data_IF_404399476103
#
_entry.id   IF_404399476103
#
_cell.length_a   1.000
_cell.length_b   1.000
_cell.length_c   1.000
_cell.angle_alpha   90.00
_cell.angle_beta   90.00
_cell.angle_gamma   90.00
#
_symmetry.space_group_name_H-M   'P 1'
#
loop_
_entity.id
_entity.type
_entity.pdbx_description
1 polymer ?
#
# COMPACT_ATOMS: atom_id res chain seq x y z
N UNK A 1 13.81 -17.11 2.31
CA UNK A 1 13.91 -17.46 0.92
C UNK A 1 13.00 -15.93 -0.22
N UNK A 2 11.52 -16.16 0.32
CA UNK A 2 10.73 -15.00 -0.32
C UNK A 2 10.94 -13.14 -0.31
N UNK A 3 11.37 -13.41 1.08
CA UNK A 3 12.30 -11.69 1.87
C UNK A 3 13.31 -11.63 0.96
N UNK A 4 14.04 -12.60 0.53
CA UNK A 4 15.35 -11.85 -0.79
C UNK A 4 14.86 -11.61 -1.84
N UNK A 5 13.83 -12.24 -2.53
CA UNK A 5 13.76 -11.99 -4.41
C UNK A 5 12.69 -10.42 -4.29
N UNK A 6 11.66 -10.73 -3.38
CA UNK A 6 10.79 -9.64 -3.02
C UNK A 6 11.66 -8.29 -2.85
N UNK A 7 12.89 -8.53 -1.94
CA UNK A 7 13.84 -7.05 -1.86
C UNK A 7 14.52 -7.07 -2.97
N UNK A 8 14.98 -7.99 -3.59
CA UNK A 8 16.14 -8.11 -4.65
C UNK A 8 15.21 -6.99 -6.27
N UNK A 9 13.71 -7.60 -6.18
CA UNK A 9 13.08 -7.49 -7.12
C UNK A 9 12.87 -5.55 -6.89
N UNK A 10 12.63 -5.44 -5.91
CA UNK A 10 12.00 -3.54 -5.32
C UNK A 10 13.31 -3.14 -5.38
N UNK A 11 14.42 -3.31 -4.65
CA UNK A 11 15.53 -2.80 -4.61
C UNK A 11 16.10 -2.41 -6.67
N UNK A 12 16.09 -3.27 -7.20
CA UNK A 12 16.42 -3.00 -8.47
C UNK A 12 15.35 -2.39 -8.96
N UNK A 13 14.12 -2.24 -8.95
CA UNK A 13 13.25 -1.25 -9.34
C UNK A 13 14.16 0.23 -8.84
N UNK A 14 14.30 0.68 -7.87
CA UNK A 14 14.82 1.91 -7.21
C UNK A 14 14.64 2.11 -6.15
N UNK A 15 13.58 1.51 -5.47
CA UNK A 15 12.68 1.53 -4.31
C UNK A 15 14.14 1.53 -2.68
N UNK A 16 14.02 2.47 -2.57
CA UNK A 16 14.61 2.14 -0.69
C UNK A 16 13.79 1.94 0.21
N UNK A 17 13.86 0.50 0.84
CA UNK A 17 13.34 0.07 1.50
C UNK A 17 13.05 -0.08 3.09
N UNK A 18 12.53 0.29 3.57
CA UNK A 18 12.55 0.15 5.47
C UNK A 18 11.34 -0.85 5.95
N UNK A 19 12.03 -2.06 6.67
CA UNK A 19 11.02 -2.70 6.83
C UNK A 19 10.77 -2.43 8.96
N UNK A 20 9.44 -2.76 8.78
CA UNK A 20 8.62 -2.61 10.20
C UNK A 20 8.19 -3.80 10.74
N UNK A 21 8.63 -4.32 11.61
CA UNK A 21 8.83 -5.68 12.75
C UNK A 21 7.48 -4.96 13.87
N UNK A 22 6.35 -5.72 13.66
CA UNK A 22 4.99 -5.78 14.60
C UNK A 22 5.46 -5.93 16.06
N UNK A 23 5.45 -4.92 16.89
CA UNK A 23 5.69 -5.33 18.49
C UNK A 23 4.42 -6.05 19.15
N UNK A 24 3.97 -5.56 20.02
CA UNK A 24 2.99 -6.11 21.64
C UNK A 24 1.61 -5.59 20.81
N UNK A 25 0.71 -6.71 20.61
CA UNK A 25 -0.77 -5.95 19.98
C UNK A 25 -1.26 -5.57 21.24
N UNK A 26 -1.79 -4.31 20.85
CA UNK A 26 -2.72 -3.38 21.84
C UNK A 26 -3.58 -4.37 22.75
N UNK A 27 -3.79 -4.13 23.96
CA UNK A 27 -4.70 -4.62 24.77
C UNK A 27 -6.22 -5.28 24.29
N UNK A 28 -6.92 -3.99 23.51
CA UNK A 28 -7.93 -4.27 23.14
C UNK A 28 -8.02 -5.41 21.80
N UNK A 29 -7.05 -5.31 21.17
CA UNK A 29 -6.49 -6.71 20.41
C UNK A 29 -6.16 -8.16 20.59
N UNK A 30 -5.69 -7.98 21.61
CA UNK A 30 -4.88 -9.49 22.09
C UNK A 30 -6.51 -10.19 22.70
N UNK A 31 -7.60 -9.62 23.09
CA UNK A 31 -8.68 -9.71 24.42
C UNK A 31 -9.44 -10.69 22.66
N UNK A 32 -9.69 -9.96 21.76
CA UNK A 32 -10.16 -10.45 20.37
C UNK A 32 -9.79 -11.55 19.98
N UNK A 33 -8.53 -11.57 20.12
CA UNK A 33 -7.14 -12.65 19.23
C UNK A 33 -7.43 -13.98 20.13
N UNK A 34 -7.72 -13.82 21.58
CA UNK A 34 -8.52 -14.62 21.88
C UNK A 34 -9.40 -15.21 22.37
N UNK A 35 -10.47 -14.88 21.87
CA UNK A 35 -11.51 -14.61 21.85
C UNK A 35 -12.24 -15.68 20.05
N UNK A 36 -11.29 -15.15 19.35
CA UNK A 36 -11.39 -15.75 18.16
C UNK A 36 -10.92 -17.38 18.27
N UNK A 37 -9.87 -17.20 18.70
CA UNK A 37 -9.31 -18.41 19.01
C UNK A 37 -9.94 -19.52 19.64
N UNK A 38 -10.74 -19.18 20.84
CA UNK A 38 -11.48 -19.87 21.25
C UNK A 38 -12.65 -20.65 20.74
N UNK A 39 -13.28 -19.39 19.55
CA UNK A 39 -14.13 -19.83 19.08
C UNK A 39 -13.79 -20.90 17.75
N UNK A 40 -12.79 -20.54 17.63
CA UNK A 40 -12.21 -21.35 16.26
C UNK A 40 -11.87 -22.69 17.02
N UNK A 41 -11.31 -23.09 17.85
CA UNK A 41 -10.57 -24.16 18.57
C UNK A 41 -11.06 -24.62 19.91
N UNK A 42 -12.05 -24.04 20.56
CA UNK A 42 -12.79 -24.75 21.54
C UNK A 42 -12.23 -24.18 22.50
N UNK A 43 -12.86 -23.98 23.70
CA UNK A 43 -12.48 -23.57 25.30
C UNK A 43 -11.60 -24.20 26.16
N UNK A 44 -10.93 -25.39 25.43
CA UNK A 44 -9.79 -26.45 25.51
C UNK A 44 -9.24 -27.18 24.55
N UNK A 45 -8.47 -25.97 23.32
CA UNK A 45 -7.34 -26.40 22.81
C UNK A 45 -6.38 -26.93 23.84
N UNK A 46 -6.10 -28.71 24.36
CA UNK A 46 -5.52 -28.54 25.02
C UNK A 46 -4.17 -28.27 24.61
N UNK A 47 -3.23 -28.12 25.45
CA UNK A 47 -1.78 -26.79 25.14
C UNK A 47 -1.03 -28.95 24.99
N UNK A 48 -1.00 -29.22 23.60
CA UNK A 48 -0.12 -30.18 23.42
C UNK A 48 1.17 -29.60 23.34
N UNK A 49 1.12 -30.11 24.70
CA UNK A 49 2.83 -30.29 25.32
C UNK A 49 3.55 -30.77 24.14
N UNK A 50 4.65 -29.32 23.47
CA UNK A 50 5.07 -30.50 21.85
C UNK A 50 5.13 -29.46 20.92
N UNK A 51 4.25 -28.64 20.59
CA UNK A 51 4.09 -27.52 19.71
C UNK A 51 5.05 -26.27 20.20
N UNK A 52 6.46 -26.01 19.47
CA UNK A 52 7.02 -24.92 19.75
C UNK A 52 5.99 -23.69 19.71
N UNK A 53 5.83 -22.99 20.92
CA UNK A 53 5.54 -21.87 21.05
C UNK A 53 4.94 -20.92 20.06
N UNK A 54 3.91 -20.66 19.14
CA UNK A 54 3.83 -20.21 18.00
C UNK A 54 4.32 -18.70 17.61
N UNK A 55 4.23 -18.33 19.26
CA UNK A 55 5.17 -16.90 19.35
C UNK A 55 6.57 -16.52 19.50
N UNK A 56 7.16 -17.90 20.11
CA UNK A 56 8.53 -18.05 19.84
C UNK A 56 8.83 -18.32 18.59
N UNK A 57 8.07 -18.75 17.53
CA UNK A 57 8.56 -19.41 16.61
C UNK A 57 8.55 -17.73 15.32
N UNK A 58 7.69 -17.39 15.29
CA UNK A 58 6.94 -15.91 15.20
C UNK A 58 8.77 -15.40 15.56
N UNK A 59 8.99 -14.96 17.10
CA UNK A 59 10.07 -13.99 17.38
C UNK A 59 11.10 -14.79 16.79
N UNK A 60 11.57 -15.81 16.60
CA UNK A 60 12.74 -16.22 16.09
C UNK A 60 12.90 -16.00 14.29
N UNK A 61 11.43 -16.20 13.71
CA UNK A 61 12.13 -15.65 12.29
C UNK A 61 11.92 -14.09 12.24
N UNK A 62 11.17 -13.58 12.88
CA UNK A 62 11.51 -12.00 12.74
C UNK A 62 12.69 -12.11 12.93
N UNK A 63 13.35 -12.48 14.06
CA UNK A 63 15.30 -11.71 13.86
C UNK A 63 15.82 -12.66 12.68
N UNK A 64 15.87 -13.60 12.21
CA UNK A 64 16.17 -14.25 11.19
C UNK A 64 15.89 -13.34 9.85
N UNK A 65 14.76 -12.75 9.72
CA UNK A 65 14.44 -11.47 8.88
C UNK A 65 15.45 -10.39 8.92
N UNK A 66 15.25 -10.15 10.11
CA UNK A 66 16.24 -8.92 10.06
C UNK A 66 17.70 -8.85 10.38
N UNK A 67 18.31 -10.01 10.34
CA UNK A 67 19.63 -10.28 10.30
C UNK A 67 19.93 -10.61 9.13
N UNK A 68 19.22 -11.11 7.76
CA UNK A 68 18.79 -10.90 6.51
C UNK A 68 19.44 -9.50 6.19
N UNK A 69 17.90 -9.06 6.52
CA UNK A 69 17.78 -7.32 5.78
C UNK A 69 18.64 -6.46 6.60
N UNK A 70 19.30 -6.59 7.73
CA UNK A 70 20.68 -5.60 7.81
C UNK A 70 22.13 -5.90 7.27
N UNK A 71 22.05 -7.34 6.54
CA UNK A 71 23.54 -7.77 6.58
C UNK A 71 22.65 -7.26 4.51
N UNK A 72 21.87 -7.06 3.89
CA UNK A 72 21.47 -6.45 2.88
C UNK A 72 21.38 -5.11 2.74
N UNK A 73 22.01 -4.51 4.14
CA UNK A 73 21.96 -2.79 4.19
C UNK A 73 20.42 -2.17 4.40
N UNK A 74 19.49 -2.87 4.73
CA UNK A 74 18.06 -2.18 4.71
C UNK A 74 17.48 -2.30 6.10
N UNK A 75 17.18 -0.73 6.49
CA UNK A 75 16.79 -0.66 8.28
C UNK A 75 15.21 -1.48 8.16
N UNK A 76 15.59 -2.11 9.70
CA UNK A 76 14.28 -2.71 10.32
C UNK A 76 14.42 -1.66 11.36
N UNK A 77 12.63 -1.72 11.48
CA UNK A 77 12.32 -0.74 12.58
C UNK A 77 11.33 -1.85 13.02
N UNK A 78 11.35 -1.60 14.96
CA UNK A 78 10.95 -1.84 16.17
C UNK A 78 8.76 -1.42 15.75
N UNK A 79 8.11 -1.49 15.88
CA UNK A 79 6.94 -1.08 16.42
C UNK A 79 6.42 -1.34 17.77
N UNK A 80 5.71 -0.13 18.30
CA UNK A 80 5.57 -0.21 19.69
C UNK A 80 4.49 -1.01 19.88
N UNK A 81 3.60 -0.97 19.03
CA UNK A 81 2.11 -2.65 18.91
C UNK A 81 2.34 -2.70 17.48
N UNK A 82 1.02 -2.11 16.94
CA UNK A 82 0.96 -2.46 14.96
C UNK A 82 2.14 -2.10 14.23
N UNK A 83 2.06 -2.96 13.23
CA UNK A 83 3.37 -2.22 12.21
C UNK A 83 2.67 -1.11 11.31
N UNK A 84 1.82 -1.21 10.69
CA UNK A 84 0.92 -0.26 10.12
C UNK A 84 0.60 1.25 10.71
N UNK A 85 0.67 1.15 12.29
CA UNK A 85 0.62 1.98 12.89
C UNK A 85 2.11 3.16 12.66
N UNK A 86 3.06 2.26 12.82
CA UNK A 86 4.44 2.81 12.44
C UNK A 86 4.51 3.08 10.88
N UNK A 87 4.32 2.48 10.63
CA UNK A 87 4.08 2.59 8.96
C UNK A 87 3.66 4.15 8.35
N UNK A 88 2.46 4.30 8.69
CA UNK A 88 1.43 5.44 8.97
C UNK A 88 2.16 6.82 9.39
N UNK A 89 3.00 6.21 10.65
CA UNK A 89 3.42 7.05 11.24
C UNK A 89 4.87 8.06 10.48
N UNK A 90 5.68 6.99 9.87
CA UNK A 90 6.65 7.36 9.15
C UNK A 90 6.15 7.65 7.41
N UNK A 91 5.33 7.73 6.89
CA UNK A 91 4.49 8.10 5.32
C UNK A 91 3.85 9.82 6.25
N UNK A 92 3.30 9.98 7.67
CA UNK A 92 3.14 10.74 7.74
C UNK A 92 3.94 12.05 8.01
N UNK A 93 5.02 11.61 8.78
CA UNK A 93 6.32 12.54 8.80
C UNK A 93 6.79 12.75 7.64
N UNK A 94 7.10 12.24 6.51
CA UNK A 94 7.71 12.48 5.12
C UNK A 94 8.84 11.57 5.27
N UNK A 95 9.00 10.48 6.33
CA UNK A 95 10.28 9.75 6.07
C UNK A 95 10.10 8.68 5.06
N UNK A 96 8.75 8.11 4.26
CA UNK A 96 8.78 7.53 3.41
C UNK A 96 7.65 8.12 2.20
N UNK A 97 7.53 7.32 1.19
CA UNK A 97 6.84 7.66 0.44
C UNK A 97 5.54 7.04 -0.19
N UNK A 98 5.35 5.70 0.94
CA UNK A 98 4.16 5.29 1.21
C UNK A 98 4.20 4.13 2.06
N UNK A 99 3.09 2.91 2.36
CA UNK A 99 3.65 2.02 2.82
C UNK A 99 3.27 0.51 1.85
N UNK A 100 4.16 -0.67 2.29
CA UNK A 100 3.12 -1.92 1.67
C UNK A 100 2.16 -2.72 2.35
N UNK A 101 1.15 -2.46 2.49
CA UNK A 101 0.21 -3.75 3.37
C UNK A 101 -1.07 -3.92 2.54
N UNK A 102 -1.50 -5.19 2.93
CA UNK A 102 -2.73 -5.44 2.62
C UNK A 102 -3.90 -5.09 3.59
N UNK A 103 -3.44 -4.59 4.43
CA UNK A 103 -4.06 -4.35 5.72
C UNK A 103 -4.48 -2.73 5.60
N UNK A 104 -6.02 -2.77 5.63
CA UNK A 104 -6.77 -1.02 4.91
C UNK A 104 -6.31 -0.44 6.62
N UNK A 105 -6.31 -0.63 7.65
CA UNK A 105 -5.59 -0.05 9.00
C UNK A 105 -4.57 1.20 8.83
N UNK A 106 -4.21 0.62 8.13
CA UNK A 106 -2.89 1.48 7.53
C UNK A 106 -3.45 2.79 7.24
N UNK A 107 -4.63 3.27 6.66
CA UNK A 107 -5.49 4.61 6.78
C UNK A 107 -5.82 5.18 7.92
N UNK A 108 -6.71 4.25 9.18
CA UNK A 108 -7.30 4.48 9.93
C UNK A 108 -6.19 5.08 10.83
N UNK A 109 -4.87 4.66 10.72
CA UNK A 109 -3.67 4.79 11.51
C UNK A 109 -2.87 6.13 10.78
N UNK A 110 -3.63 6.53 9.65
CA UNK A 110 -2.92 7.76 8.76
C UNK A 110 -1.84 7.89 7.72
N UNK A 111 -1.81 6.87 7.27
CA UNK A 111 -1.38 6.70 6.16
C UNK A 111 -1.58 7.11 5.10
N UNK A 112 -0.88 8.23 4.13
CA UNK A 112 -1.40 8.46 2.61
C UNK A 112 -1.43 8.17 1.57
N UNK A 113 -0.16 6.95 1.44
CA UNK A 113 -0.07 5.86 0.75
C UNK A 113 0.12 4.71 1.04
N UNK A 114 -0.90 4.02 0.33
CA UNK A 114 -0.85 2.66 0.49
C UNK A 114 -0.81 1.60 -0.88
N UNK A 115 0.02 0.45 -0.70
CA UNK A 115 0.23 -0.26 -1.69
C UNK A 115 -0.23 -1.67 -1.62
N UNK A 116 -1.00 -1.73 -2.03
CA UNK A 116 -1.59 -3.32 -1.80
C UNK A 116 -1.42 -4.50 -2.98
N UNK A 117 -1.08 -5.54 -2.76
CA UNK A 117 -1.29 -6.56 -3.90
C UNK A 117 -0.16 -7.13 -4.50
N UNK A 118 0.84 -6.38 -3.85
CA UNK A 118 2.41 -6.54 -4.40
C UNK A 118 2.74 -7.97 -5.60
N UNK A 119 2.10 -8.04 -6.87
CA UNK A 119 2.68 -9.38 -7.38
C UNK A 119 3.82 -9.14 -8.20
N UNK A 120 4.87 -9.73 -7.34
CA UNK A 120 6.21 -9.54 -7.37
C UNK A 120 6.59 -11.35 -8.44
N UNK A 121 5.88 -10.94 -9.76
CA UNK A 121 6.43 -11.57 -10.94
C UNK A 121 7.72 -11.47 -11.93
N UNK A 122 7.70 -11.95 -12.69
CA UNK A 122 8.73 -11.68 -13.47
C UNK A 122 8.12 -11.27 -15.14
N UNK A 123 6.84 -11.75 -15.18
CA UNK A 123 5.90 -10.91 -16.66
C UNK A 123 5.53 -9.82 -16.51
N UNK A 124 4.85 -9.63 -14.97
CA UNK A 124 3.90 -8.48 -14.41
C UNK A 124 3.87 -8.16 -13.33
N UNK A 125 5.11 -7.44 -13.05
CA UNK A 125 5.19 -7.33 -11.84
C UNK A 125 4.59 -5.64 -11.38
N UNK A 126 2.71 -5.69 -11.07
CA UNK A 126 2.28 -4.50 -10.46
C UNK A 126 1.68 -4.55 -8.73
N UNK A 127 1.45 -3.59 -8.74
CA UNK A 127 0.78 -3.00 -7.23
C UNK A 127 -0.52 -2.48 -6.98
N UNK A 128 -1.23 -2.27 -6.30
CA UNK A 128 -2.33 -1.55 -6.35
C UNK A 128 -2.30 0.16 -5.79
N UNK A 129 -1.83 0.60 -6.10
CA UNK A 129 -1.78 2.69 -5.49
C UNK A 129 -2.81 3.03 -5.03
N UNK A 130 -3.14 3.16 -3.52
CA UNK A 130 -4.61 4.14 -2.82
C UNK A 130 -3.75 5.18 -2.08
N UNK A 131 -4.36 6.30 -2.54
CA UNK A 131 -4.04 7.43 -1.89
C UNK A 131 -5.04 8.30 -0.92
N UNK A 132 -4.70 8.68 -0.09
CA UNK A 132 -6.12 9.55 0.77
C UNK A 132 -6.45 10.74 0.23
N UNK A 133 -5.83 11.49 -0.71
CA UNK A 133 -6.30 12.85 -1.41
C UNK A 133 -7.23 12.16 -2.28
N UNK A 134 -6.89 10.59 -3.17
CA UNK A 134 -8.21 10.23 -4.02
C UNK A 134 -9.18 9.92 -3.44
N UNK A 135 -9.46 9.25 -2.32
CA UNK A 135 -9.99 8.45 -1.11
C UNK A 135 -11.04 10.38 -1.09
N UNK A 136 -10.68 11.28 -0.22
CA UNK A 136 -11.07 12.07 -0.07
C UNK A 136 -12.07 12.77 -0.74
N UNK A 137 -11.34 13.20 -2.41
CA UNK A 137 -11.95 13.88 -3.31
C UNK A 137 -13.18 12.80 -4.26
N UNK A 138 -12.91 11.41 -4.20
CA UNK A 138 -14.10 10.46 -5.22
C UNK A 138 -14.85 10.27 -4.05
N UNK A 139 -14.80 9.66 -2.72
CA UNK A 139 -15.67 9.05 -2.24
C UNK A 139 -15.81 10.37 -1.07
N UNK A 140 -15.17 11.24 -0.58
CA UNK A 140 -15.40 12.20 0.46
C UNK A 140 -15.23 11.89 1.84
N UNK A 141 -14.15 11.32 2.19
CA UNK A 141 -14.25 10.32 3.09
C UNK A 141 -12.33 10.54 3.41
N UNK A 142 -12.76 11.29 4.98
CA UNK A 142 -11.44 11.71 5.84
C UNK A 142 -11.12 10.68 6.70
N UNK A 143 -10.16 11.12 7.17
CA UNK A 143 -9.54 10.17 8.56
C UNK A 143 -10.37 9.87 9.55
N UNK A 144 -11.34 10.53 10.16
CA UNK A 144 -12.49 10.41 10.94
C UNK A 144 -13.41 9.64 10.25
N UNK A 145 -13.61 9.88 9.27
CA UNK A 145 -14.81 9.22 8.25
C UNK A 145 -14.76 7.60 8.31
N UNK A 146 -13.14 7.57 8.17
CA UNK A 146 -12.72 6.11 7.76
C UNK A 146 -12.53 5.08 9.07
N UNK A 147 -12.36 5.98 9.94
CA UNK A 147 -12.25 5.07 11.54
C UNK A 147 -13.79 5.11 11.99
N UNK A 148 -14.40 5.86 11.81
CA UNK A 148 -16.10 6.18 12.32
C UNK A 148 -16.85 4.58 11.41
N UNK A 149 -16.52 4.49 10.12
CA UNK A 149 -16.58 3.48 9.24
C UNK A 149 -15.85 2.12 9.49
N UNK A 150 -14.87 2.05 10.22
CA UNK A 150 -14.70 1.05 11.15
C UNK A 150 -15.09 0.90 11.88
N UNK A 151 -15.65 1.48 12.76
CA UNK A 151 -16.34 1.15 13.92
C UNK A 151 -17.66 0.38 13.67
N UNK A 152 -18.24 1.19 12.38
CA UNK A 152 -19.65 1.19 12.23
C UNK A 152 -19.13 -0.89 11.57
N UNK A 153 -18.51 -0.86 10.44
CA UNK A 153 -18.30 -2.29 9.94
C UNK A 153 -17.88 -3.21 10.99
N UNK A 154 -16.89 -3.04 11.84
CA UNK A 154 -16.17 -3.79 12.60
C UNK A 154 -14.46 -3.86 11.90
N UNK A 155 -13.57 -3.74 13.00
CA UNK A 155 -12.11 -3.97 12.40
C UNK A 155 -11.72 -5.18 13.37
N UNK A 156 -10.26 -4.88 13.29
CA UNK A 156 -9.60 -5.86 14.21
C UNK A 156 -9.60 -5.87 15.96
N UNK A 157 -10.07 -4.65 16.39
CA UNK A 157 -10.33 -4.28 17.58
C UNK A 157 -11.85 -4.45 17.86
N UNK A 158 -12.81 -4.52 17.06
CA UNK A 158 -14.61 -4.51 17.38
C UNK A 158 -14.54 -5.01 16.22
N UNK A 159 -14.44 -6.50 15.73
CA UNK A 159 -14.67 -7.78 15.04
C UNK A 159 -16.44 -7.81 14.93
N UNK A 160 -17.22 -7.43 15.65
CA UNK A 160 -18.43 -7.10 15.66
C UNK A 160 -19.08 -6.55 15.19
N UNK A 161 -18.55 -4.90 14.90
CA UNK A 161 -18.96 -3.70 14.91
C UNK A 161 -20.41 -3.48 15.20
N UNK A 162 -21.43 -2.55 14.70
CA UNK A 162 -22.67 -2.62 14.86
C UNK A 162 -23.63 -3.67 14.25
N UNK A 163 -24.14 -4.57 14.74
CA UNK A 163 -24.77 -5.42 14.62
C UNK A 163 -26.24 -4.76 13.22
N UNK A 164 -26.03 -5.41 12.30
CA UNK A 164 -26.86 -5.38 11.06
C UNK A 164 -26.38 -3.87 10.41
N UNK A 165 -25.34 -3.43 10.21
CA UNK A 165 -24.41 -2.68 9.54
C UNK A 165 -23.52 -3.48 8.79
N UNK A 166 -23.58 -3.88 6.96
CA UNK A 166 -22.58 -4.38 6.45
C UNK A 166 -22.23 -3.55 5.54
N UNK A 167 -21.07 -3.98 4.17
CA UNK A 167 -20.68 -3.09 3.43
C UNK A 167 -21.69 -2.94 2.79
N UNK A 168 -23.14 -3.16 2.12
CA UNK A 168 -23.74 -2.97 1.20
C UNK A 168 -24.35 -1.17 2.05
N UNK A 169 -24.98 -1.54 3.55
CA UNK A 169 -25.44 -0.22 4.00
C UNK A 169 -24.25 0.57 4.47
N UNK A 170 -23.36 0.71 4.59
CA UNK A 170 -22.18 1.47 4.43
C UNK A 170 -22.00 2.04 3.20
N UNK A 171 -22.10 1.42 2.36
CA UNK A 171 -21.61 2.12 0.97
C UNK A 171 -22.96 2.95 1.05
N UNK A 172 -23.97 2.77 0.90
CA UNK A 172 -25.43 3.54 0.63
C UNK A 172 -25.35 5.12 2.21
N UNK A 173 -24.30 4.38 2.93
CA UNK A 173 -24.19 5.70 3.76
C UNK A 173 -23.01 6.89 3.51
N UNK A 174 -21.87 6.07 2.37
CA UNK A 174 -20.96 6.67 1.99
C UNK A 174 -21.86 7.42 0.95
N UNK A 175 -22.54 7.09 -0.13
CA UNK A 175 -23.39 8.26 -0.82
C UNK A 175 -24.02 9.22 -0.45
N UNK A 176 -24.76 8.70 0.88
CA UNK A 176 -25.83 9.78 1.18
C UNK A 176 -24.88 10.79 1.81
N UNK A 177 -23.57 11.08 2.39
CA UNK A 177 -23.11 11.47 2.88
C UNK A 177 -22.13 13.02 1.91
N UNK A 178 -22.32 12.51 0.52
CA UNK A 178 -21.87 13.71 -0.49
C UNK A 178 -20.60 14.24 0.11
N UNK A 179 -19.33 14.06 1.03
CA UNK A 179 -18.41 14.59 1.08
C UNK A 179 -18.50 15.31 2.84
N UNK A 180 -19.78 15.38 3.53
CA UNK A 180 -19.71 15.26 4.73
C UNK A 180 -19.55 14.90 5.71
N UNK A 181 -18.70 15.03 6.71
CA UNK A 181 -18.02 14.25 8.45
C UNK A 181 -18.91 13.54 8.68
N UNK A 182 -19.24 12.52 8.79
CA UNK A 182 -19.80 11.72 9.87
C UNK A 182 -19.71 11.74 11.21
N UNK A 183 -19.07 12.38 11.66
CA UNK A 183 -18.53 13.14 13.12
C UNK A 183 -19.26 14.13 13.63
N UNK A 184 -19.26 15.26 12.95
CA UNK A 184 -19.68 16.20 12.45
C UNK A 184 -21.31 17.26 12.93
N UNK A 185 -22.22 16.29 12.36
CA UNK A 185 -23.40 16.31 12.81
C UNK A 185 -23.88 16.25 14.66
N UNK A 186 -23.87 17.19 15.31
CA UNK A 186 -24.68 17.32 16.40
C UNK A 186 -26.39 16.61 16.00
N UNK A 187 -26.61 16.24 17.28
CA UNK A 187 -28.12 15.42 17.42
C UNK A 187 -29.02 16.78 16.89
N UNK A 188 -29.06 17.94 16.88
CA UNK A 188 -30.02 19.29 16.93
C UNK A 188 -30.58 19.60 15.63
N UNK A 189 -29.40 19.43 14.11
CA UNK A 189 -29.87 19.76 13.03
C UNK A 189 -30.91 19.13 12.61
N UNK A 190 -31.01 18.08 12.43
CA UNK A 190 -31.86 16.92 11.37
C UNK A 190 -33.30 17.04 12.19
N UNK A 191 -33.90 17.85 13.16
CA UNK A 191 -35.26 17.78 13.48
C UNK A 191 -35.77 18.57 13.17
N UNK A 192 -35.13 19.67 12.51
CA UNK A 192 -35.67 20.99 11.58
C UNK A 192 -36.33 20.94 10.66
N UNK A 193 -35.04 19.59 9.45
CA UNK A 193 -35.41 19.68 8.17
C UNK A 193 -37.04 18.77 7.82
N UNK A 194 -37.10 17.60 8.84
CA UNK A 194 -38.13 16.97 8.74
C UNK A 194 -39.44 17.41 8.98
N UNK A 195 -39.71 18.20 9.85
CA UNK A 195 -41.29 19.14 9.88
C UNK A 195 -41.41 20.22 8.39
N UNK A 196 -40.42 20.99 8.10
CA UNK A 196 -40.38 21.37 6.22
C UNK A 196 -40.35 20.42 5.46
N UNK A 197 -40.04 19.06 5.08
CA UNK A 197 -40.50 18.33 4.08
C UNK A 197 -41.73 17.60 4.00
N UNK A 198 -42.16 17.31 5.25
CA UNK A 198 -43.75 16.78 5.87
C UNK A 198 -44.80 17.74 5.00
N UNK A 199 -44.80 18.93 4.87
CA UNK A 199 -45.66 19.84 4.28
C UNK A 199 -45.80 19.75 2.58
N UNK A 200 -44.16 19.46 1.94
CA UNK A 200 -44.31 19.65 0.95
C UNK A 200 -45.02 18.33 0.03
N UNK A 201 -45.02 17.03 0.64
CA UNK A 201 -45.44 16.33 0.56
C UNK A 201 -46.64 15.54 0.40
N UNK A 202 -47.30 16.15 0.81
CA UNK A 202 -49.57 16.77 1.03
C UNK A 202 -50.06 17.18 -0.24
N UNK A 203 -48.84 18.06 -0.95
CA UNK A 203 -49.66 18.92 -2.04
C UNK A 203 -49.44 18.57 -3.46
N UNK A 204 -48.32 17.16 -4.02
CA UNK A 204 -48.18 17.48 -4.96
C UNK A 204 -48.18 15.71 -5.46
N UNK A 205 -49.17 15.66 -6.75
CA UNK A 205 -50.01 14.37 -7.28
C UNK A 205 -48.99 14.32 -7.98
N UNK A 206 -48.36 12.98 -8.15
CA UNK A 206 -47.75 12.92 -9.64
C UNK A 206 -47.97 11.06 -9.48
N UNK A 207 -48.32 10.83 -10.14
CA UNK A 207 -49.04 9.20 -10.64
C UNK A 207 -48.03 8.51 -11.04
N UNK A 208 -47.47 7.13 -10.91
CA UNK A 208 -46.93 6.46 -10.86
C UNK A 208 -47.30 5.70 -12.41
N UNK A 209 -47.10 5.90 -13.32
CA UNK A 209 -47.09 4.57 -14.35
C UNK A 209 -46.46 5.85 -15.60
N UNK A 210 -46.35 5.10 -16.74
CA UNK A 210 -45.78 5.73 -17.95
C UNK A 210 -46.40 6.20 -19.12
N UNK A 211 -47.01 7.07 -18.76
CA UNK A 211 -47.86 8.00 -20.24
C UNK A 211 -47.18 9.41 -19.93
N UNK A 212 -46.56 9.45 -21.41
CA UNK A 212 -46.18 10.64 -21.89
C UNK A 212 -45.72 11.67 -20.88
N UNK A 213 -44.64 12.03 -20.41
CA UNK A 213 -44.83 13.82 -20.14
C UNK A 213 -44.96 14.98 -21.26
N UNK A 214 -45.81 15.31 -20.67
CA UNK A 214 -47.01 16.19 -21.19
C UNK A 214 -46.44 18.04 -19.78
N UNK A 215 -45.62 19.00 -20.54
CA UNK A 215 -44.76 19.75 -19.38
C UNK A 215 -46.33 20.42 -18.22
N UNK A 216 -46.25 20.12 -17.36
CA UNK A 216 -47.06 20.75 -16.36
C UNK A 216 -45.95 21.70 -15.82
N UNK A 217 -46.61 23.07 -15.32
CA UNK A 217 -46.08 24.01 -14.16
C UNK A 217 -46.51 23.69 -13.32
N UNK A 218 -45.34 23.86 -12.55
CA UNK A 218 -45.71 24.22 -11.03
C UNK A 218 -46.15 25.34 -10.65
N UNK A 219 -47.30 25.36 -10.08
CA UNK A 219 -48.15 26.89 -10.01
C UNK A 219 -47.20 27.37 -8.38
N UNK A 220 -46.18 26.89 -7.91
CA UNK A 220 -45.43 27.84 -7.04
C UNK A 220 -43.75 28.82 -7.31
N UNK A 221 -43.27 28.25 -8.49
CA UNK A 221 -42.17 28.44 -9.36
C UNK A 221 -42.57 28.88 -10.71
N UNK A 222 -41.87 30.31 -10.80
CA UNK A 222 -42.27 30.63 -12.41
C UNK A 222 -41.09 30.76 -13.41
N UNK A 223 -40.61 29.38 -13.29
CA UNK A 223 -38.67 29.20 -13.50
C UNK A 223 -39.47 27.67 -14.79
N UNK A 224 -38.45 27.84 -16.40
CA UNK A 224 -38.82 27.24 -17.21
C UNK A 224 -38.10 26.11 -16.65
N UNK A 225 -38.71 24.56 -17.03
CA UNK A 225 -37.52 23.59 -16.53
C UNK A 225 -36.70 23.19 -17.77
N UNK A 226 -35.26 23.49 -17.52
CA UNK A 226 -33.97 22.99 -17.84
C UNK A 226 -33.75 21.93 -17.67
N UNK A 227 -34.02 20.62 -18.22
CA UNK A 227 -33.37 19.78 -18.05
C UNK A 227 -31.50 19.13 -18.82
N UNK A 228 -30.53 19.07 -18.39
CA UNK A 228 -29.24 18.51 -18.43
C UNK A 228 -28.91 17.21 -18.50
N UNK A 229 -28.50 16.50 -19.71
CA UNK A 229 -28.41 15.04 -19.40
C UNK A 229 -26.88 14.64 -19.40
N UNK A 230 -26.35 13.93 -17.50
CA UNK A 230 -25.46 13.52 -17.26
C UNK A 230 -25.49 12.32 -17.51
N UNK A 231 -24.83 11.61 -18.51
CA UNK A 231 -24.25 10.06 -18.46
C UNK A 231 -23.95 9.39 -16.96
N UNK A 232 -24.66 8.61 -16.08
CA UNK A 232 -24.75 7.26 -16.23
C UNK A 232 -25.95 7.19 -15.72
N UNK A 233 -27.01 7.73 -15.12
CA UNK A 233 -28.79 7.93 -14.91
C UNK A 233 -29.62 8.78 -15.27
N UNK A 234 -31.05 8.08 -16.33
CA UNK A 234 -31.68 9.13 -16.52
C UNK A 234 -32.07 10.29 -15.25
N UNK A 235 -31.41 11.12 -14.89
CA UNK A 235 -31.72 12.33 -13.81
C UNK A 235 -32.99 13.54 -14.43
N UNK A 236 -34.22 13.29 -14.06
CA UNK A 236 -34.85 14.36 -14.41
C UNK A 236 -34.72 15.74 -12.85
N UNK A 237 -34.17 16.70 -13.52
CA UNK A 237 -34.15 18.04 -12.61
C UNK A 237 -35.32 18.68 -12.66
N UNK A 238 -36.09 17.92 -11.73
CA UNK A 238 -37.57 18.68 -11.24
C UNK A 238 -37.28 18.63 -9.93
N UNK A 239 -37.62 19.51 -9.23
CA UNK A 239 -37.75 19.85 -7.62
C UNK A 239 -38.27 18.63 -7.08
N UNK A 240 -39.69 18.01 -7.23
CA UNK A 240 -40.11 16.57 -6.75
C UNK A 240 -39.42 15.51 -7.01
N UNK A 241 -37.97 15.20 -7.39
CA UNK A 241 -37.17 14.00 -7.24
C UNK A 241 -36.24 14.28 -6.40
N UNK A 242 -35.75 15.69 -6.07
CA UNK A 242 -34.83 15.89 -5.12
C UNK A 242 -35.52 15.76 -3.53
N UNK A 243 -36.82 16.12 -3.35
CA UNK A 243 -37.11 15.64 -1.65
C UNK A 243 -37.52 13.93 -1.83
N UNK A 244 -37.19 13.18 -2.56
CA UNK A 244 -37.43 11.35 -2.71
C UNK A 244 -35.94 10.97 -2.68
N UNK A 245 -35.00 11.40 -3.11
CA UNK A 245 -33.83 10.97 -2.84
C UNK A 245 -32.97 11.43 -1.86
N UNK A 246 -33.88 12.62 -1.28
CA UNK A 246 -33.20 13.08 -0.08
C UNK A 246 -33.64 12.43 1.16
N UNK A 247 -34.81 12.02 1.08
CA UNK A 247 -35.79 11.63 2.04
C UNK A 247 -35.37 10.01 2.18
N UNK A 248 -34.43 9.37 1.17
CA UNK A 248 -34.22 7.82 1.07
C UNK A 248 -32.62 8.11 1.80
N UNK A 249 -32.28 9.12 1.27
CA UNK A 249 -30.70 9.15 2.19
C UNK A 249 -30.76 9.61 3.61
N UNK A 250 -31.63 10.16 4.10
CA UNK A 250 -32.06 10.58 5.17
C UNK A 250 -32.49 9.24 5.96
N UNK A 251 -33.53 8.50 5.48
CA UNK A 251 -33.86 7.19 6.29
C UNK A 251 -32.65 5.86 6.23
N UNK A 252 -31.79 5.95 5.35
CA UNK A 252 -30.93 4.94 5.53
C UNK A 252 -29.75 5.69 7.10
N UNK A 253 -29.37 6.74 6.43
CA UNK A 253 -28.65 7.67 8.24
C UNK A 253 -29.69 7.38 9.21
N UNK A 254 -30.81 7.38 8.98
CA UNK A 254 -31.56 7.24 10.64
C UNK A 254 -31.80 5.55 10.99
N UNK A 255 -31.46 4.75 9.93
CA UNK A 255 -31.40 3.45 10.52
C UNK A 255 -30.12 3.26 11.62
N UNK A 256 -28.94 3.44 10.39
CA UNK A 256 -27.84 3.35 10.53
C UNK A 256 -27.59 4.22 12.58
N UNK A 257 -28.04 4.92 12.15
CA UNK A 257 -28.07 5.90 13.89
C UNK A 257 -29.09 4.97 14.73
N UNK A 258 -29.82 5.01 14.54
CA UNK A 258 -30.60 4.04 15.27
C UNK A 258 -30.05 2.68 15.93
N UNK A 259 -29.34 1.81 14.84
CA UNK A 259 -28.75 0.45 15.51
C UNK A 259 -27.26 1.09 15.98
N UNK A 260 -26.33 1.97 15.62
CA UNK A 260 -25.29 2.83 16.55
C UNK A 260 -25.76 3.07 17.48
N UNK A 261 -26.98 3.95 17.75
CA UNK A 261 -27.29 4.02 19.46
C UNK A 261 -27.72 3.06 20.53
N UNK A 262 -28.72 1.76 19.51
CA UNK A 262 -28.53 0.89 20.52
C UNK A 262 -27.67 -0.16 20.82
N UNK A 263 -26.08 0.47 20.38
CA UNK A 263 -24.86 -0.48 20.00
C UNK A 263 -24.71 -0.62 21.50
N UNK A 264 -24.64 -1.23 22.89
CA UNK A 264 -23.44 -0.87 23.92
C UNK A 264 -22.24 -0.83 23.86
N UNK A 265 -21.68 0.62 24.39
CA UNK A 265 -20.80 1.36 24.41
C UNK A 265 -20.46 2.17 22.97
N UNK A 266 -21.18 2.36 21.99
CA UNK A 266 -21.07 3.12 20.63
C UNK A 266 -20.90 4.48 21.25
N UNK A 267 -19.63 5.54 20.60
CA UNK A 267 -18.90 5.09 19.32
C UNK A 267 -17.81 4.25 19.83
N UNK A 268 -17.40 3.87 20.69
CA UNK A 268 -16.34 2.59 21.37
C UNK A 268 -15.11 3.74 21.19
N UNK A 269 -15.18 4.22 22.54
CA UNK A 269 -14.22 5.71 22.29
C UNK A 269 -12.35 5.10 22.47
N UNK A 270 -12.80 3.76 22.97
CA UNK A 270 -11.49 3.07 23.63
C UNK A 270 -10.84 2.48 22.39
N UNK A 271 -11.09 2.08 21.21
CA UNK A 271 -11.21 1.75 19.68
C UNK A 271 -10.79 3.24 18.93
N UNK A 272 -11.25 4.43 18.96
CA UNK A 272 -11.00 5.35 17.91
C UNK A 272 -9.48 6.16 18.78
N UNK A 273 -9.44 6.05 19.97
CA UNK A 273 -8.38 6.30 20.43
C UNK A 273 -7.03 5.83 20.26
N UNK A 274 -7.28 4.08 20.07
CA UNK A 274 -6.20 3.36 19.72
C UNK A 274 -5.80 4.06 18.49
N UNK A 275 -6.64 4.16 17.34
CA UNK A 275 -6.41 4.99 15.91
C UNK A 275 -5.34 6.01 16.14
N UNK A 276 -5.97 6.98 16.67
CA UNK A 276 -5.20 7.97 17.24
C UNK A 276 -4.39 8.24 17.46
N UNK A 277 -4.08 7.20 18.46
CA UNK A 277 -2.82 7.38 19.29
C UNK A 277 -1.45 6.72 18.27
N UNK A 278 -0.26 8.00 18.89
CA UNK A 278 1.06 8.28 18.21
C UNK A 278 1.85 7.56 19.09
N UNK A 279 2.18 6.02 19.68
CA UNK A 279 2.98 5.10 20.49
C UNK A 279 4.36 4.97 19.73
N UNK A 280 4.50 4.97 18.35
CA UNK A 280 6.05 4.64 18.08
C UNK A 280 6.47 6.13 17.81
N UNK A 281 8.11 5.60 18.18
CA UNK A 281 9.29 6.83 18.42
C UNK A 281 9.61 6.83 16.80
N UNK A 282 9.76 7.84 16.05
CA UNK A 282 10.56 7.72 14.91
C UNK A 282 11.66 8.21 15.11
N UNK A 283 12.12 7.40 14.05
CA UNK A 283 14.16 7.68 13.72
C UNK A 283 14.30 9.03 13.11
N UNK A 284 15.07 9.66 13.41
CA UNK A 284 15.25 11.48 13.08
C UNK A 284 16.04 10.76 11.75
N UNK A 285 16.60 9.94 11.31
CA UNK A 285 17.05 9.75 9.87
C UNK A 285 17.13 8.54 9.66
N UNK A 286 16.62 7.61 8.33
CA UNK A 286 16.42 6.24 7.76
C UNK A 286 18.15 6.33 7.45
N UNK A 287 18.88 4.89 7.49
CA UNK A 287 19.99 4.96 6.65
C UNK A 287 19.66 3.80 6.47
N UNK A 288 20.51 3.65 5.20
CA UNK A 288 21.07 2.44 4.02
C UNK A 288 22.29 2.40 3.25
N UNK A 289 22.93 0.85 3.47
CA UNK A 289 24.21 0.90 3.52
C UNK A 289 23.85 -0.11 2.54
N UNK A 290 25.39 -0.38 1.95
CA UNK A 290 25.70 -1.36 0.92
C UNK A 290 25.87 -2.75 1.35
N UNK A 291 25.12 -3.59 0.36
CA UNK A 291 24.61 -5.24 0.88
C UNK A 291 26.07 -5.83 1.41
N UNK A 292 26.30 -6.27 2.43
CA UNK A 292 27.64 -7.13 2.87
C UNK A 292 27.50 -8.10 2.34
N UNK A 293 28.32 -8.71 1.21
CA UNK A 293 28.59 -10.56 0.41
C UNK A 293 29.15 -11.42 1.54
N UNK A 294 29.82 -11.04 2.64
CA UNK A 294 30.39 -11.74 2.88
C UNK A 294 28.95 -12.61 4.56
N UNK A 295 29.00 -11.24 4.97
CA UNK A 295 27.65 -11.17 6.00
C UNK A 295 25.87 -11.75 5.60
N UNK A 296 25.63 -11.56 4.51
CA UNK A 296 24.98 -12.14 2.98
C UNK A 296 24.94 -13.87 3.21
N UNK A 297 26.52 -14.27 2.27
CA UNK A 297 26.59 -15.48 2.30
C UNK A 297 25.93 -16.35 3.40
N UNK A 298 27.00 -15.79 4.53
CA UNK A 298 27.21 -16.55 5.91
C UNK A 298 25.80 -17.25 6.05
N UNK A 299 24.78 -15.84 6.60
CA UNK A 299 23.52 -16.09 6.69
C UNK A 299 22.41 -17.03 5.98
N UNK A 300 22.48 -16.85 4.23
CA UNK A 300 21.61 -17.55 3.78
C UNK A 300 22.27 -19.10 3.24
N UNK A 301 23.51 -19.31 3.67
CA UNK A 301 23.77 -20.62 3.59
C UNK A 301 23.80 -21.46 5.05
N UNK A 302 23.99 -20.33 5.88
CA UNK A 302 23.08 -21.22 7.42
C UNK A 302 21.98 -21.67 7.14
N UNK A 303 21.20 -20.38 6.89
CA UNK A 303 19.70 -19.86 6.96
C UNK A 303 18.40 -21.07 5.59
N UNK A 304 19.16 -21.22 4.55
CA UNK A 304 18.26 -21.85 3.15
C UNK A 304 19.46 -22.49 2.33
N UNK A 305 20.49 -22.68 3.00
CA UNK A 305 21.35 -24.02 2.48
C UNK A 305 21.79 -23.38 0.59
N UNK A 306 21.65 -22.59 0.67
CA UNK A 306 22.61 -21.52 -0.74
C UNK A 306 24.24 -21.60 -1.09
N UNK A 307 24.47 -22.75 -1.76
CA UNK A 307 25.81 -22.99 -1.99
C UNK A 307 26.14 -21.43 -2.31
N UNK A 308 27.51 -20.82 -1.82
CA UNK A 308 27.78 -19.66 -1.93
C UNK A 308 27.87 -18.91 -2.96
N UNK A 309 28.51 -19.69 -4.11
CA UNK A 309 28.44 -19.10 -5.64
C UNK A 309 27.07 -18.68 -6.45
N UNK A 310 25.87 -19.56 -5.62
CA UNK A 310 24.64 -19.17 -6.48
C UNK A 310 24.49 -17.95 -5.68
N UNK A 311 24.81 -17.94 -4.04
CA UNK A 311 24.39 -16.41 -3.30
C UNK A 311 25.41 -15.20 -4.12
N UNK A 312 26.69 -15.79 -4.31
CA UNK A 312 27.39 -14.58 -5.00
C UNK A 312 26.75 -13.90 -6.38
N UNK A 313 26.18 -14.58 -7.21
CA UNK A 313 25.39 -14.17 -8.22
C UNK A 313 23.88 -13.32 -8.27
N UNK A 314 23.32 -13.91 -6.98
CA UNK A 314 22.22 -13.39 -6.60
C UNK A 314 22.64 -11.68 -5.71
N UNK A 315 23.76 -11.80 -5.17
CA UNK A 315 23.88 -10.32 -4.71
C UNK A 315 24.64 -9.98 -5.86
N UNK A 316 25.35 -10.46 -6.38
CA UNK A 316 25.63 -9.26 -7.59
C UNK A 316 24.82 -8.16 -8.28
N UNK A 317 23.54 -8.51 -8.48
CA UNK A 317 22.65 -8.20 -9.23
C UNK A 317 22.12 -6.70 -7.98
N UNK A 318 22.55 -6.73 -6.69
CA UNK A 318 21.83 -5.81 -6.20
C UNK A 318 23.52 -5.08 -5.53
N UNK A 319 24.08 -5.46 -5.15
CA UNK A 319 25.45 -4.51 -5.66
C UNK A 319 25.63 -3.25 -6.92
N UNK A 320 25.50 -4.28 -7.75
CA UNK A 320 25.54 -3.54 -9.22
C UNK A 320 24.02 -2.19 -9.46
N UNK A 321 23.02 -2.63 -8.85
CA UNK A 321 22.54 -2.35 -8.78
C UNK A 321 22.58 -0.40 -7.51
N UNK A 322 22.71 -0.41 -5.99
CA UNK A 322 23.62 -0.14 -4.89
C UNK A 322 24.27 0.82 -5.82
N UNK A 323 25.59 0.34 -6.22
CA UNK A 323 26.83 0.70 -6.54
C UNK A 323 26.47 1.69 -7.90
N UNK A 324 25.85 1.27 -8.69
CA UNK A 324 25.24 2.43 -9.95
C UNK A 324 24.75 3.72 -8.98
N UNK A 325 23.60 3.41 -8.75
CA UNK A 325 23.07 4.70 -7.69
C UNK A 325 23.45 5.29 -7.18
N UNK A 326 24.41 4.96 -6.28
CA UNK A 326 25.71 5.66 -5.66
C UNK A 326 26.11 6.43 -6.36
N UNK A 327 27.21 6.22 -7.41
CA UNK A 327 27.65 6.23 -8.77
C UNK A 327 26.75 7.60 -9.11
N UNK A 328 25.28 7.30 -9.41
CA UNK A 328 24.93 8.65 -10.23
C UNK A 328 24.38 9.39 -9.50
N UNK A 329 24.28 9.64 -8.34
CA UNK A 329 24.02 10.25 -6.96
C UNK A 329 25.32 11.28 -7.00
N UNK A 330 26.39 11.16 -7.35
CA UNK A 330 27.80 12.03 -7.70
C UNK A 330 28.73 11.35 -6.40
N UNK A 331 28.04 10.27 -5.33
CA UNK A 331 28.85 9.35 -4.48
C UNK A 331 29.77 8.05 -5.32
N UNK A 332 31.47 8.77 -5.49
CA UNK A 332 31.92 7.84 -6.35
C UNK A 332 32.81 7.26 -5.58
N UNK A 333 33.47 5.49 -5.64
CA UNK A 333 34.53 5.45 -4.66
C UNK A 333 35.18 4.61 -5.03
N UNK A 334 36.54 3.72 -4.95
CA UNK A 334 36.86 2.42 -5.46
C UNK A 334 36.66 1.72 -5.12
N UNK A 335 36.19 1.25 -3.47
CA UNK A 335 35.37 -0.04 -3.58
C UNK A 335 33.85 -0.27 -4.16
N UNK A 336 33.40 0.41 -4.88
CA UNK A 336 32.07 0.04 -5.95
C UNK A 336 32.07 -1.12 -6.78
N UNK A 337 31.58 -1.55 -7.60
CA UNK A 337 31.83 -2.69 -8.38
C UNK A 337 32.45 -1.86 -9.39
N UNK A 338 33.52 -2.70 -10.33
CA UNK A 338 34.34 -1.69 -11.17
C UNK A 338 33.79 -2.48 -12.46
N UNK A 339 33.01 -2.04 -13.31
CA UNK A 339 32.77 -2.32 -14.58
C UNK A 339 33.79 -2.51 -15.96
N UNK A 340 33.90 -3.26 -16.39
CA UNK A 340 34.53 -3.90 -17.70
C UNK A 340 34.37 -3.34 -19.25
N UNK A 341 33.21 -3.79 -19.26
CA UNK A 341 32.55 -3.29 -20.38
C UNK A 341 30.79 -3.13 -20.39
N UNK A 342 30.61 -2.14 -20.97
CA UNK A 342 28.71 -2.65 -21.88
C UNK A 342 29.27 -3.83 -23.24
N UNK A 343 28.62 -4.60 -22.90
CA UNK A 343 28.39 -5.95 -23.59
C UNK A 343 27.20 -6.13 -25.04
N UNK A 344 26.04 -5.24 -24.86
CA UNK A 344 25.26 -4.99 -25.72
C UNK A 344 23.77 -4.58 -24.86
N UNK A 345 23.40 -3.48 -26.20
CA UNK A 345 22.05 -2.96 -25.40
C UNK A 345 20.91 -4.15 -25.64
N UNK A 346 19.90 -3.96 -24.20
CA UNK A 346 18.87 -5.14 -24.33
C UNK A 346 17.38 -4.16 -23.47
N UNK A 347 16.38 -4.98 -24.14
CA UNK A 347 14.66 -4.46 -23.11
C UNK A 347 14.38 -5.33 -22.29
N UNK A 348 14.05 -4.82 -21.02
CA UNK A 348 13.65 -5.68 -20.05
C UNK A 348 12.31 -5.24 -19.67
N UNK A 349 11.35 -5.96 -19.64
CA UNK A 349 9.70 -4.88 -19.15
C UNK A 349 9.60 -3.95 -19.77
N UNK A 350 9.84 -3.94 -20.85
CA UNK A 350 9.27 -2.54 -21.96
C UNK A 350 10.62 -1.37 -21.57
N UNK A 351 11.70 -1.69 -20.81
CA UNK A 351 12.99 -0.68 -20.31
C UNK A 351 14.00 -0.68 -20.57
N UNK A 352 14.48 0.44 -21.93
CA UNK A 352 15.78 -0.19 -22.19
C UNK A 352 16.49 -0.22 -21.36
N UNK A 353 17.66 -1.13 -21.22
CA UNK A 353 18.62 -1.69 -20.16
C UNK A 353 20.46 -1.56 -21.52
N UNK A 354 21.52 -1.68 -20.25
CA UNK A 354 22.67 -2.49 -20.99
C UNK A 354 22.89 -3.43 -20.45
N UNK A 355 23.36 -4.76 -20.85
CA UNK A 355 23.95 -5.58 -20.38
C UNK A 355 25.69 -5.01 -19.95
N UNK A 356 25.64 -5.11 -18.35
CA UNK A 356 27.23 -4.40 -18.16
C UNK A 356 28.15 -5.98 -17.56
N UNK A 357 29.00 -6.41 -18.10
CA UNK A 357 30.39 -6.96 -17.64
C UNK A 357 31.23 -6.36 -16.68
N UNK A 358 31.27 -6.92 -15.19
CA UNK A 358 32.19 -6.53 -14.00
C UNK A 358 33.17 -7.15 -13.53
N UNK A 359 34.03 -6.28 -12.56
CA UNK A 359 35.53 -7.15 -12.35
C UNK A 359 34.89 -7.89 -11.15
N UNK A 360 35.31 -9.18 -11.02
CA UNK A 360 35.46 -10.31 -10.00
C UNK A 360 35.19 -9.34 -8.32
N UNK A 361 34.32 -9.42 -7.91
CA UNK A 361 34.09 -8.34 -6.59
C UNK A 361 34.98 -9.14 -5.36
N UNK A 362 35.93 -8.43 -4.04
CA UNK A 362 36.31 -9.45 -3.08
C UNK A 362 35.20 -9.96 -2.41
N UNK A 363 35.71 -11.40 -1.99
CA UNK A 363 34.53 -12.33 -1.22
C UNK A 363 33.64 -12.70 -2.19
N UNK A 364 33.67 -12.68 -3.87
CA UNK A 364 32.68 -13.68 -4.85
C UNK A 364 33.26 -14.91 -4.60
N UNK A 365 32.31 -15.59 -4.60
CA UNK A 365 32.62 -17.29 -4.97
C UNK A 365 31.97 -17.66 -6.35
N UNK A 366 33.03 -18.11 -7.26
CA UNK A 366 32.78 -18.85 -8.45
C UNK A 366 32.76 -20.19 -8.58
N UNK A 367 31.44 -20.95 -9.05
CA UNK A 367 31.80 -22.66 -9.03
C UNK A 367 32.67 -23.14 -9.42
N UNK A 368 32.80 -24.30 -8.46
CA UNK A 368 33.87 -24.75 -8.95
C UNK A 368 33.74 -25.89 -10.44
N UNK A 369 35.24 -26.45 -11.06
CA UNK A 369 35.21 -26.93 -12.34
C UNK A 369 34.48 -26.35 -13.24
N UNK A 370 34.14 -24.98 -13.66
CA UNK A 370 33.80 -24.47 -14.83
C UNK A 370 34.68 -23.19 -15.23
N UNK A 371 34.73 -22.75 -16.45
CA UNK A 371 35.51 -21.86 -16.81
C UNK A 371 34.73 -20.40 -16.48
N UNK A 372 35.77 -19.73 -16.18
CA UNK A 372 35.47 -18.30 -15.40
C UNK A 372 34.37 -17.81 -16.50
N UNK A 373 33.06 -17.78 -16.07
CA UNK A 373 32.07 -16.90 -17.18
C UNK A 373 31.67 -15.52 -16.84
N UNK A 374 31.70 -14.76 -17.44
CA UNK A 374 32.05 -12.98 -17.48
C UNK A 374 30.84 -13.12 -16.60
N UNK A 375 31.10 -12.00 -15.10
CA UNK A 375 30.14 -11.32 -14.56
C UNK A 375 29.40 -10.35 -14.97
N UNK A 376 28.04 -10.63 -15.46
CA UNK A 376 27.32 -9.56 -16.11
C UNK A 376 25.91 -9.68 -15.46
N UNK A 377 25.58 -8.65 -15.15
CA UNK A 377 24.10 -7.76 -15.28
C UNK A 377 23.50 -7.06 -16.12
N UNK A 378 22.05 -7.02 -15.89
CA UNK A 378 20.99 -6.21 -16.55
C UNK A 378 20.77 -5.10 -15.95
N UNK A 379 21.19 -4.05 -16.52
CA UNK A 379 20.87 -2.44 -15.62
C UNK A 379 19.66 -1.62 -16.58
N UNK A 380 19.30 -0.66 -16.14
CA UNK A 380 18.73 -0.09 -16.26
C UNK A 380 19.93 1.30 -17.55
N UNK A 381 19.03 1.45 -18.34
CA UNK A 381 20.18 2.64 -19.47
C UNK A 381 20.20 3.92 -18.87
N UNK A 382 19.02 4.39 -18.35
CA UNK A 382 19.31 5.50 -17.66
C UNK A 382 20.04 5.80 -16.42
N UNK A 383 19.93 4.64 -15.28
CA UNK A 383 20.87 4.65 -14.43
C UNK A 383 22.76 4.20 -15.08
N UNK A 384 22.71 3.40 -15.65
CA UNK A 384 24.18 3.49 -16.29
C UNK A 384 24.58 4.78 -17.04
N UNK A 385 23.89 5.34 -17.98
CA UNK A 385 24.38 6.93 -18.40
C UNK A 385 24.79 7.63 -17.07
N UNK A 386 23.84 7.95 -16.05
CA UNK A 386 24.25 8.66 -15.06
C UNK A 386 25.33 8.49 -14.20
N UNK A 387 25.21 7.05 -13.92
CA UNK A 387 26.82 6.22 -13.05
C UNK A 387 27.43 6.15 -13.95
N UNK A 388 27.68 6.39 -15.02
CA UNK A 388 29.40 5.65 -15.83
C UNK A 388 29.08 6.31 -16.97
N UNK A 389 28.99 7.46 -17.63
CA UNK A 389 29.14 8.46 -18.95
C UNK A 389 30.57 7.98 -19.30
N UNK A 390 31.48 7.89 -18.94
CA UNK A 390 32.75 7.89 -19.90
C UNK A 390 32.40 6.01 -20.37
N UNK A 391 31.55 5.18 -19.84
CA UNK A 391 31.62 3.55 -20.42
C UNK A 391 30.51 3.33 -21.69
N UNK A 392 29.70 4.50 -21.47
CA UNK A 392 28.52 4.46 -22.66
C UNK A 392 28.75 5.19 -23.36
N UNK A 393 29.84 5.99 -23.33
CA UNK A 393 30.81 6.82 -24.81
C UNK A 393 31.29 6.09 -25.67
N UNK A 394 32.51 5.55 -24.94
CA UNK A 394 33.29 4.11 -25.44
C UNK A 394 32.37 3.06 -26.17
N UNK A 395 31.26 2.76 -25.72
CA UNK A 395 30.45 1.59 -26.11
C UNK A 395 30.24 2.42 -27.54
N UNK A 396 29.32 4.04 -27.21
CA UNK A 396 29.01 3.95 -28.31
C UNK A 396 30.02 4.67 -29.57
N UNK A 397 30.53 5.08 -29.68
CA UNK A 397 32.05 5.18 -30.47
C UNK A 397 32.22 3.36 -31.07
N UNK A 398 32.44 2.66 -30.45
CA UNK A 398 32.78 1.14 -30.57
C UNK A 398 31.31 0.90 -32.30
N UNK A 399 30.42 1.26 -31.45
CA UNK A 399 28.98 0.78 -32.32
C UNK A 399 28.73 1.26 -33.24
N UNK A 400 29.36 2.89 -33.80
CA UNK A 400 29.28 4.04 -34.65
C UNK A 400 30.23 3.74 -35.86
N UNK A 401 31.62 3.28 -34.96
CA UNK A 401 32.90 2.46 -36.09
C UNK A 401 32.37 1.21 -36.48
N UNK A 402 31.56 0.15 -36.06
CA UNK A 402 31.12 -0.72 -36.67
C UNK A 402 30.05 -0.68 -37.68
N UNK A 403 29.13 0.74 -37.51
CA UNK A 403 28.51 1.36 -38.58
C UNK A 403 28.91 1.35 -39.72
N UNK A 404 29.78 2.52 -39.63
CA UNK A 404 30.59 2.91 -40.70
C UNK A 404 31.32 1.83 -41.39
N UNK A 405 32.26 1.31 -40.87
CA UNK A 405 32.78 -0.01 -41.09
C UNK A 405 31.91 -1.13 -42.39
N UNK A 406 30.22 -1.45 -41.64
CA UNK A 406 29.49 -2.08 -42.63
C UNK A 406 29.18 -1.00 -43.67
N UNK A 407 28.92 0.69 -43.36
CA UNK A 407 28.52 1.41 -44.64
C UNK A 407 30.07 1.53 -45.53
N UNK A 408 30.62 1.51 -45.47
CA UNK A 408 31.84 0.77 -46.29
C UNK A 408 31.89 -0.04 -47.26
N UNK A 409 31.77 -1.38 -46.64
CA UNK A 409 31.93 -2.57 -46.93
C UNK A 409 30.38 -3.34 -48.18
N UNK A 410 29.39 -2.39 -48.04
CA UNK A 410 28.37 -2.18 -48.88
C UNK A 410 28.32 -1.17 -50.09
#
# INVERSE_FOLDING_TARGET
RNLFFRVSLLCRLGLRLVFVVEGDAPALKAGMMAQRNEARFGPSARVRRGRTNRAQLRATLNDQCCELLSSLGLPCLQAAGEGEALCAALDAAGLVHGCFTDDGDAFLYGARTVYRGLAASDQDPHVERYCVDRIRRELGLDRDALIGLAVLLGCDYLPKGVKGIGKELALKLIHSLQGESLLNRSSTECERETDTLRACARTCVHGTSQDKLLPHSCKLTELPPTCTQLSIMYICVCLSNMPHFTCKFTEVRNDIRRKALECPGFPHEDVIAEFRSHKDKLPLQLQWSRPNLQKVMDVVERKLEWPPHYTSHKLLLLLATYDLQECAAGHRSTWHLQPVRIVKTCVRAGAPCFEVEWEKPDGFVSEAGKTAEPLVTVERRDLVLAALPPLVAEFQEKLDRAQDEKRRAK
#
